data_IF_401289254299
#
_entry.id   IF_401289254299
#
_cell.length_a   1.000
_cell.length_b   1.000
_cell.length_c   1.000
_cell.angle_alpha   90.00
_cell.angle_beta   90.00
_cell.angle_gamma   90.00
#
_symmetry.space_group_name_H-M   'P 1'
#
loop_
_entity.id
_entity.type
_entity.pdbx_description
1 polymer ?
#
# COMPACT_ATOMS: atom_id res chain seq x y z
N UNK A 1 16.93 7.61 7.79
CA UNK A 1 16.90 6.48 7.56
C UNK A 1 16.05 6.44 6.26
N UNK A 2 15.92 5.59 5.44
CA UNK A 2 15.67 5.57 4.35
C UNK A 2 14.24 4.44 4.22
N UNK A 3 13.29 5.01 3.71
CA UNK A 3 11.77 4.00 3.38
C UNK A 3 11.90 3.17 2.03
N UNK A 4 11.89 2.43 2.43
CA UNK A 4 11.55 0.97 0.94
C UNK A 4 10.78 1.86 -0.19
N UNK A 5 10.71 1.36 -1.53
CA UNK A 5 10.22 1.76 -2.23
C UNK A 5 10.14 3.10 -3.06
N UNK A 6 11.32 4.11 -2.40
CA UNK A 6 11.92 4.80 -3.35
C UNK A 6 11.72 4.56 -4.91
N UNK A 7 12.56 3.73 -5.26
CA UNK A 7 12.63 3.39 -6.49
C UNK A 7 12.43 1.85 -6.50
N UNK A 8 11.57 1.53 -7.85
CA UNK A 8 11.70 -0.09 -8.22
C UNK A 8 12.75 -1.20 -8.16
N UNK A 9 12.59 -2.28 -8.40
CA UNK A 9 14.14 -2.90 -8.50
C UNK A 9 14.01 -3.06 -10.25
N UNK A 10 15.17 -3.72 -10.39
CA UNK A 10 15.47 -4.33 -11.54
C UNK A 10 14.29 -5.16 -11.98
N UNK A 11 14.37 -4.98 -13.24
CA UNK A 11 13.82 -5.93 -13.67
C UNK A 11 14.39 -7.74 -13.64
N UNK A 12 12.95 -8.86 -13.58
CA UNK A 12 13.61 -9.93 -13.24
C UNK A 12 13.76 -10.37 -14.84
N UNK A 13 14.41 -12.01 -14.92
CA UNK A 13 14.91 -12.41 -16.31
C UNK A 13 13.63 -13.23 -16.27
N UNK A 14 12.20 -13.66 -15.66
CA UNK A 14 11.23 -14.22 -16.00
C UNK A 14 10.15 -13.51 -15.32
N UNK A 15 8.95 -13.65 -15.92
CA UNK A 15 7.18 -13.75 -15.83
C UNK A 15 6.57 -14.91 -14.58
N UNK A 16 7.70 -15.44 -14.04
CA UNK A 16 6.24 -16.04 -13.09
C UNK A 16 5.71 -15.22 -12.51
N UNK A 17 4.56 -16.31 -11.76
CA UNK A 17 3.44 -15.51 -11.05
C UNK A 17 3.99 -14.56 -9.59
N UNK A 18 5.50 -15.21 -9.01
CA UNK A 18 5.62 -14.42 -8.03
C UNK A 18 6.95 -13.37 -8.57
N UNK A 19 7.09 -13.04 -9.67
CA UNK A 19 7.97 -11.96 -10.08
C UNK A 19 6.62 -10.60 -11.02
N UNK A 20 5.48 -11.52 -11.48
CA UNK A 20 4.56 -10.33 -11.74
C UNK A 20 4.44 -9.84 -10.28
N UNK A 21 3.86 -10.38 -8.91
CA UNK A 21 3.15 -9.90 -8.26
C UNK A 21 3.70 -9.26 -7.84
N UNK A 22 4.94 -9.48 -7.47
CA UNK A 22 6.58 -8.45 -6.47
C UNK A 22 6.42 -7.53 -7.47
N UNK A 23 6.75 -7.59 -8.64
CA UNK A 23 6.62 -6.21 -9.65
C UNK A 23 5.72 -5.19 -9.18
N UNK A 24 3.91 -5.97 -9.02
CA UNK A 24 2.86 -4.87 -9.09
C UNK A 24 2.96 -4.34 -7.43
N UNK A 25 3.13 -5.12 -6.24
CA UNK A 25 3.45 -4.39 -5.26
C UNK A 25 4.65 -3.13 -5.10
N UNK A 26 5.80 -3.73 -5.64
CA UNK A 26 6.71 -2.64 -5.98
C UNK A 26 6.26 -1.45 -6.54
N UNK A 27 5.30 -1.51 -7.95
CA UNK A 27 4.78 -0.15 -8.00
C UNK A 27 4.01 0.39 -7.53
N UNK A 28 2.95 -0.44 -6.36
CA UNK A 28 2.16 0.37 -5.46
C UNK A 28 2.79 0.73 -4.34
N UNK A 29 4.01 0.62 -3.86
CA UNK A 29 4.78 0.56 -2.89
C UNK A 29 5.04 2.12 -3.53
N UNK A 30 5.61 1.96 -4.95
CA UNK A 30 6.51 3.52 -5.28
C UNK A 30 5.08 4.49 -5.58
N UNK A 31 4.17 4.36 -6.06
CA UNK A 31 3.62 5.39 -6.43
C UNK A 31 2.73 5.68 -4.44
N UNK A 32 2.71 4.85 -3.93
CA UNK A 32 2.47 5.44 -2.62
C UNK A 32 3.75 6.15 -1.90
N UNK A 33 4.70 5.76 -1.79
CA UNK A 33 6.06 6.08 -1.32
C UNK A 33 6.17 7.74 -1.91
N UNK A 34 5.87 8.42 -2.80
CA UNK A 34 5.83 9.38 -3.73
C UNK A 34 4.56 10.05 -3.36
N UNK A 35 3.54 9.89 -3.37
CA UNK A 35 2.26 10.28 -2.59
C UNK A 35 2.32 11.09 -1.50
N UNK A 36 2.72 10.29 -0.79
CA UNK A 36 2.56 10.10 0.69
C UNK A 36 4.02 10.79 0.91
N UNK A 37 4.85 11.36 0.07
CA UNK A 37 5.99 11.95 0.60
C UNK A 37 5.94 13.21 0.79
N UNK A 38 6.70 13.82 2.13
CA UNK A 38 6.51 15.29 2.72
C UNK A 38 5.39 16.59 2.43
N UNK A 39 3.78 15.55 3.02
CA UNK A 39 3.10 15.89 3.61
C UNK A 39 3.11 16.95 4.36
N UNK A 40 2.61 18.51 4.96
CA UNK A 40 2.83 19.13 5.94
C UNK A 40 1.19 18.91 6.20
N UNK A 41 1.12 19.47 7.39
CA UNK A 41 -0.49 19.49 8.15
C UNK A 41 -1.63 20.13 7.37
N UNK A 42 -1.58 21.20 6.92
CA UNK A 42 -2.43 21.90 5.90
C UNK A 42 -2.71 20.58 4.46
N UNK A 43 -1.83 19.66 3.89
CA UNK A 43 -2.26 18.51 3.14
C UNK A 43 -2.75 17.60 3.71
N UNK A 44 -2.37 16.99 4.94
CA UNK A 44 -3.12 15.82 5.98
C UNK A 44 -4.34 16.24 6.05
N UNK A 45 -4.94 17.30 6.16
CA UNK A 45 -6.19 17.88 7.04
C UNK A 45 -6.94 18.48 5.95
N UNK A 46 -6.46 18.41 4.48
CA UNK A 46 -6.57 18.76 3.56
C UNK A 46 -8.25 17.85 3.10
N UNK A 47 -9.46 18.51 2.61
CA UNK A 47 -10.56 17.84 2.21
C UNK A 47 -11.32 18.76 1.29
N UNK A 48 -11.68 17.93 0.21
CA UNK A 48 -12.20 18.48 -0.94
C UNK A 48 -13.67 18.84 -1.02
N UNK A 49 -14.08 18.24 0.00
CA UNK A 49 -15.77 18.72 0.46
C UNK A 49 -16.04 18.67 2.07
N UNK A 50 -16.77 19.27 2.45
CA UNK A 50 -17.04 19.15 3.80
C UNK A 50 -17.38 17.38 4.25
N UNK A 51 -18.32 17.24 3.19
CA UNK A 51 -18.15 15.67 3.72
C UNK A 51 -17.34 14.57 3.26
N UNK A 52 -16.12 14.88 2.69
CA UNK A 52 -15.19 13.90 1.99
C UNK A 52 -14.21 13.71 3.46
N UNK A 53 -13.82 12.57 2.92
CA UNK A 53 -12.65 12.28 3.67
C UNK A 53 -11.08 12.81 3.86
N UNK A 54 -10.24 13.61 5.01
CA UNK A 54 -9.34 14.27 4.67
C UNK A 54 -8.14 13.23 4.06
N UNK A 55 -6.92 13.82 3.65
CA UNK A 55 -5.96 12.79 3.30
C UNK A 55 -5.27 12.11 4.51
N UNK A 56 -5.10 12.65 5.69
CA UNK A 56 -4.81 11.42 6.89
C UNK A 56 -5.98 10.46 6.94
N UNK A 57 -7.04 10.50 7.05
CA UNK A 57 -8.01 9.61 7.00
C UNK A 57 -8.13 8.61 5.34
N UNK A 58 -7.27 8.70 4.44
CA UNK A 58 -7.18 8.00 3.56
C UNK A 58 -6.30 7.41 3.61
N UNK A 59 -4.64 7.86 3.96
CA UNK A 59 -3.79 7.61 4.84
C UNK A 59 -3.91 6.26 5.85
N UNK A 60 -4.94 6.59 6.62
CA UNK A 60 -5.34 5.02 7.54
C UNK A 60 -5.97 4.03 6.92
N UNK A 61 -6.80 4.85 5.87
CA UNK A 61 -7.42 3.97 5.36
C UNK A 61 -6.30 2.60 4.36
N UNK A 62 -5.60 3.51 3.65
CA UNK A 62 -4.37 2.69 2.85
C UNK A 62 -4.05 1.85 4.18
N UNK A 63 -3.12 2.41 5.07
CA UNK A 63 -2.68 1.78 6.29
C UNK A 63 -3.39 0.14 5.83
N UNK A 64 -4.50 -0.06 6.77
CA UNK A 64 -5.49 -1.04 7.02
C UNK A 64 -5.30 -2.23 5.73
N UNK A 65 -5.36 -1.66 4.35
CA UNK A 65 -5.52 -2.13 3.01
C UNK A 65 -3.75 -2.92 3.17
N UNK A 66 -3.04 -2.29 3.44
CA UNK A 66 -1.98 -2.75 3.47
C UNK A 66 -1.02 -3.86 4.39
N UNK A 67 -2.14 -4.00 5.95
CA UNK A 67 -2.36 -4.67 6.85
C UNK A 67 -2.51 -6.49 5.56
N UNK A 68 -3.75 -6.15 5.43
CA UNK A 68 -4.64 -7.29 5.23
C UNK A 68 -3.73 -7.40 3.96
N UNK A 69 -2.92 -6.89 2.79
CA UNK A 69 -1.94 -7.64 2.12
C UNK A 69 -0.93 -8.36 2.78
N UNK A 70 -0.17 -7.61 3.79
CA UNK A 70 0.85 -8.17 4.23
C UNK A 70 0.58 -9.98 5.02
N UNK A 71 -1.08 -9.41 5.97
CA UNK A 71 -1.57 -10.40 6.59
C UNK A 71 -1.75 -11.77 5.94
N UNK A 72 -2.43 -11.85 4.82
CA UNK A 72 -2.29 -12.77 3.89
C UNK A 72 -1.03 -13.83 3.08
N UNK A 73 0.09 -12.99 3.20
CA UNK A 73 0.92 -14.09 2.87
C UNK A 73 1.44 -14.98 4.29
N UNK A 74 1.35 -13.67 5.53
CA UNK A 74 1.44 -14.79 6.72
C UNK A 74 0.37 -15.57 7.11
N UNK A 75 -0.51 -15.89 6.48
CA UNK A 75 -1.61 -16.55 6.89
C UNK A 75 -2.12 -16.26 8.29
N UNK A 76 -2.29 -14.61 8.70
CA UNK A 76 -3.03 -14.11 9.65
C UNK A 76 -4.20 -13.27 9.31
N UNK A 77 -4.92 -13.49 10.47
CA UNK A 77 -6.00 -12.61 11.14
C UNK A 77 -6.04 -11.67 10.85
N UNK A 78 -6.83 -10.51 9.84
CA UNK A 78 -7.73 -9.49 9.93
C UNK A 78 -8.34 -9.07 10.89
N UNK A 79 -8.06 -8.35 11.78
CA UNK A 79 -9.21 -7.67 13.30
C UNK A 79 -9.97 -6.62 12.62
N UNK A 80 -11.05 -7.03 12.47
CA UNK A 80 -11.95 -5.53 12.41
C UNK A 80 -12.87 -4.56 13.34
N UNK A 81 -12.94 -4.14 14.05
CA UNK A 81 -11.62 -3.11 13.52
C UNK A 81 -10.67 -3.05 14.08
N UNK A 82 -9.94 -2.68 12.90
CA UNK A 82 -8.34 -2.67 13.15
C UNK A 82 -7.96 -2.07 14.38
N UNK A 83 -6.96 -2.65 15.32
CA UNK A 83 -6.78 -2.42 16.51
C UNK A 83 -4.93 -1.90 16.38
N UNK A 84 -5.27 -0.32 17.19
CA UNK A 84 -3.74 -0.03 17.40
C UNK A 84 -2.97 0.34 15.90
N UNK A 85 -3.84 1.38 15.12
CA UNK A 85 -3.68 1.90 13.89
C UNK A 85 -2.63 3.38 14.26
N UNK A 86 -1.83 3.46 13.65
CA UNK A 86 -0.50 4.48 14.30
C UNK A 86 -1.65 5.92 13.89
N UNK A 87 -0.78 6.50 15.04
CA UNK A 87 -1.99 8.22 15.11
C UNK A 87 -0.34 8.82 14.35
N UNK A 88 0.72 8.66 14.25
CA UNK A 88 1.35 9.68 13.56
C UNK A 88 1.51 9.37 12.10
N UNK A 89 1.47 10.51 11.49
CA UNK A 89 1.89 10.87 9.85
C UNK A 89 2.83 9.85 9.54
N UNK A 90 4.50 10.05 10.23
CA UNK A 90 5.51 9.61 10.16
C UNK A 90 5.10 7.80 10.28
N UNK A 91 4.85 7.40 11.83
CA UNK A 91 4.55 6.04 11.78
C UNK A 91 3.92 5.46 10.83
N UNK A 92 2.74 6.18 10.31
CA UNK A 92 1.68 6.07 9.79
C UNK A 92 2.07 5.75 8.11
N UNK A 93 2.84 6.36 7.37
CA UNK A 93 3.53 6.17 6.35
C UNK A 93 4.72 5.01 6.57
N UNK A 94 5.60 5.02 7.36
CA UNK A 94 6.45 3.67 7.15
C UNK A 94 6.08 2.58 7.62
N UNK A 95 4.81 2.40 9.05
CA UNK A 95 4.26 0.97 8.78
C UNK A 95 3.77 0.41 7.59
N UNK A 96 3.01 1.23 6.92
CA UNK A 96 2.74 0.85 5.48
C UNK A 96 3.37 0.64 4.24
N UNK A 97 4.36 1.41 4.64
CA UNK A 97 5.64 0.53 3.03
C UNK A 97 6.50 -0.05 4.01
N UNK A 98 6.90 -0.67 5.49
CA UNK A 98 7.04 -1.58 5.92
C UNK A 98 6.27 -3.03 5.51
N UNK A 99 4.86 -2.60 5.60
CA UNK A 99 3.79 -4.22 5.28
C UNK A 99 4.03 -4.06 4.00
N UNK A 100 4.07 -3.42 2.72
CA UNK A 100 4.47 -3.63 1.71
C UNK A 100 5.53 -4.33 1.19
N UNK A 101 6.35 -3.72 1.95
CA UNK A 101 7.62 -4.43 1.48
C UNK A 101 7.53 -5.81 2.41
N UNK A 102 7.21 -6.03 3.35
CA UNK A 102 7.37 -7.46 4.17
C UNK A 102 6.63 -8.59 2.92
N UNK A 103 5.79 -8.22 2.68
CA UNK A 103 4.77 -9.09 1.86
C UNK A 103 5.44 -9.22 0.41
N UNK A 104 6.42 -8.67 -0.03
CA UNK A 104 7.03 -8.07 -0.95
C UNK A 104 8.37 -9.21 -1.05
N UNK A 105 9.08 -9.45 -0.15
CA UNK A 105 10.35 -10.08 0.53
C UNK A 105 9.73 -11.51 0.80
N UNK A 106 8.55 -11.68 1.26
CA UNK A 106 8.02 -12.81 1.59
C UNK A 106 7.94 -13.64 0.62
N UNK A 107 7.01 -12.95 -0.61
CA UNK A 107 6.66 -13.76 -1.86
C UNK A 107 8.04 -13.98 -2.78
N UNK A 108 8.80 -13.42 -2.69
CA UNK A 108 10.39 -13.70 -3.12
C UNK A 108 11.08 -14.82 -2.52
N UNK A 109 10.45 -15.30 -1.68
CA UNK A 109 11.37 -16.51 -1.13
C UNK A 109 10.92 -18.20 -1.64
N UNK A 110 9.53 -17.63 -2.33
CA UNK A 110 8.90 -18.22 -2.83
C UNK A 110 8.71 -19.38 -4.54
N UNK A 111 9.51 -19.92 -4.53
CA UNK A 111 10.30 -20.41 -5.99
C UNK A 111 9.26 -20.86 -6.67
N UNK A 112 8.60 -21.69 -6.13
CA UNK A 112 6.88 -22.02 -7.10
C UNK A 112 5.80 -21.65 -5.83
N UNK A 113 5.03 -20.75 -6.21
CA UNK A 113 3.84 -20.34 -5.14
C UNK A 113 2.72 -20.89 -5.32
N UNK A 114 2.06 -21.65 -4.95
CA UNK A 114 0.61 -22.63 -4.80
C UNK A 114 -0.26 -21.30 -4.06
N UNK A 115 -0.86 -19.98 -4.87
CA UNK A 115 -1.72 -19.07 -4.51
C UNK A 115 -2.62 -19.64 -3.76
N UNK A 116 -3.45 -21.10 -3.52
CA UNK A 116 -4.46 -21.78 -2.85
C UNK A 116 -4.33 -21.46 -1.84
N UNK A 117 -2.68 -21.77 -1.29
CA UNK A 117 -2.62 -22.01 0.12
C UNK A 117 -3.04 -20.28 1.10
N UNK A 118 -3.02 -19.18 0.54
CA UNK A 118 -2.95 -18.06 0.73
C UNK A 118 -4.41 -17.83 0.79
N UNK A 119 -5.07 -17.20 1.99
CA UNK A 119 -6.55 -16.36 2.08
C UNK A 119 -6.28 -15.53 2.56
N UNK A 120 -7.34 -14.73 2.19
CA UNK A 120 -7.91 -13.24 3.10
C UNK A 120 -9.01 -13.60 4.39
N UNK A 121 -8.58 -13.66 5.64
CA UNK A 121 -9.61 -14.05 6.75
C UNK A 121 -9.83 -12.77 7.56
N UNK A 122 -10.92 -12.29 7.64
CA UNK A 122 -11.36 -11.33 8.23
C UNK A 122 -12.36 -11.96 9.33
N UNK A 123 -11.97 -11.54 11.00
CA UNK A 123 -12.36 -12.06 11.76
C UNK A 123 -13.43 -10.59 12.83
N UNK A 124 -14.77 -10.53 12.63
CA UNK A 124 -15.43 -9.61 13.53
C UNK A 124 -16.28 -9.95 14.13
N UNK A 125 -16.21 -9.84 16.08
CA UNK A 125 -17.36 -10.50 16.61
C UNK A 125 -17.73 -11.60 17.13
N UNK A 126 -16.46 -12.62 16.46
CA UNK A 126 -16.33 -13.92 16.65
C UNK A 126 -16.87 -14.48 15.52
N UNK A 127 -16.99 -13.55 14.46
CA UNK A 127 -17.71 -14.19 13.15
C UNK A 127 -15.90 -14.07 11.94
N UNK A 128 -15.79 -15.23 11.52
CA UNK A 128 -14.92 -15.35 10.49
C UNK A 128 -15.34 -15.47 9.48
N UNK A 129 -14.99 -14.93 8.17
CA UNK A 129 -14.99 -14.72 6.51
C UNK A 129 -13.63 -15.21 6.26
N UNK A 130 -13.62 -15.52 5.04
CA UNK A 130 -12.11 -16.00 4.17
C UNK A 130 -12.55 -15.88 2.47
N UNK A 131 -11.64 -15.58 1.91
CA UNK A 131 -11.74 -15.40 0.65
C UNK A 131 -10.43 -15.52 -0.09
N UNK A 132 -10.37 -16.12 -1.34
CA UNK A 132 -9.51 -16.66 -2.17
C UNK A 132 -8.33 -15.50 -2.54
N UNK A 133 -6.90 -15.66 -2.73
CA UNK A 133 -6.27 -15.16 -3.06
C UNK A 133 -6.64 -13.49 -4.19
N UNK A 134 -7.42 -14.23 -5.43
CA UNK A 134 -7.86 -13.42 -6.06
C UNK A 134 -8.33 -11.91 -5.68
N UNK A 135 -9.21 -11.87 -4.25
CA UNK A 135 -10.19 -10.69 -4.11
C UNK A 135 -8.62 -10.00 -3.42
N UNK A 136 -7.61 -10.33 -2.77
CA UNK A 136 -6.00 -9.60 -3.00
C UNK A 136 -5.66 -8.77 -3.87
N UNK A 137 -5.93 -9.12 -5.37
CA UNK A 137 -5.65 -8.18 -6.01
C UNK A 137 -6.40 -7.15 -5.99
N UNK A 138 -8.11 -7.87 -6.40
CA UNK A 138 -9.12 -6.81 -6.87
C UNK A 138 -9.63 -5.59 -6.08
N UNK A 139 -9.35 -6.46 -4.77
CA UNK A 139 -9.29 -5.52 -3.47
C UNK A 139 -8.40 -4.36 -2.78
N UNK A 140 -8.03 -5.21 -2.35
CA UNK A 140 -6.58 -4.50 -1.51
C UNK A 140 -5.39 -3.71 -2.33
N UNK A 141 -5.27 -4.64 -3.09
CA UNK A 141 -3.70 -4.50 -3.79
C UNK A 141 -4.39 -2.53 -4.80
N UNK A 142 -5.83 -2.83 -5.69
CA UNK A 142 -6.16 -2.35 -6.64
C UNK A 142 -6.60 -0.87 -5.48
N UNK A 143 -7.08 -0.96 -4.58
CA UNK A 143 -7.43 -0.39 -3.93
C UNK A 143 -6.57 1.31 -2.86
N UNK A 144 -5.37 0.32 -2.52
CA UNK A 144 -4.32 1.28 -2.60
C UNK A 144 -3.91 1.80 -3.91
N UNK A 145 -3.56 1.57 -5.25
CA UNK A 145 -3.55 2.13 -6.30
C UNK A 145 -4.60 3.46 -6.10
N UNK A 146 -6.14 3.28 -6.21
CA UNK A 146 -7.17 4.27 -6.24
C UNK A 146 -6.96 5.27 -5.14
N UNK A 147 -7.24 4.57 -3.80
CA UNK A 147 -6.79 5.69 -2.85
C UNK A 147 -5.45 6.87 -2.90
N UNK A 148 -4.69 6.10 -3.30
CA UNK A 148 -2.71 6.96 -3.55
C UNK A 148 -3.35 8.14 -4.35
N UNK A 149 -3.97 8.02 -5.74
CA UNK A 149 -4.21 8.52 -7.00
C UNK A 149 -5.53 9.66 -6.12
N UNK A 150 -6.05 9.68 -5.16
CA UNK A 150 -6.80 10.72 -3.96
C UNK A 150 -5.50 11.78 -3.43
N UNK A 151 -4.59 10.97 -2.79
CA UNK A 151 -3.53 11.65 -2.22
C UNK A 151 -3.14 12.74 -3.82
N UNK A 152 -3.04 12.05 -4.61
CA UNK A 152 -2.31 12.99 -5.28
C UNK A 152 -3.00 14.03 -5.84
N UNK A 153 -3.89 13.93 -5.87
CA UNK A 153 -4.70 15.05 -6.54
C UNK A 153 -5.14 16.50 -5.15
N UNK A 154 -5.55 15.39 -3.59
CA UNK A 154 -5.20 16.38 -2.55
C UNK A 154 -4.38 17.34 -2.22
N UNK A 155 -3.24 16.73 -2.25
CA UNK A 155 -1.76 17.20 -2.12
C UNK A 155 -1.60 18.36 -3.35
N UNK A 156 -1.97 18.06 -4.86
CA UNK A 156 -1.72 19.35 -5.39
C UNK A 156 -2.86 20.27 -5.12
N UNK A 157 -4.05 20.42 -4.84
CA UNK A 157 -5.15 21.14 -4.31
C UNK A 157 -5.02 21.77 -3.10
N UNK A 158 -4.05 21.29 -2.38
CA UNK A 158 -3.27 21.94 -1.28
C UNK A 158 -2.04 22.54 -1.79
N UNK A 159 -1.76 23.19 -2.89
CA UNK A 159 -0.33 23.84 -3.30
C UNK A 159 0.83 22.54 -3.40
N UNK A 160 0.67 21.61 -3.02
CA UNK A 160 2.14 20.55 -2.72
C UNK A 160 2.05 19.43 -3.96
N UNK A 161 2.45 19.82 -4.88
CA UNK A 161 2.08 18.52 -5.79
C UNK A 161 3.50 17.54 -5.72
N UNK A 162 3.49 16.42 -5.86
CA UNK A 162 4.29 15.31 -6.34
C UNK A 162 5.56 15.65 -6.84
N UNK A 163 6.79 15.24 -6.52
CA UNK A 163 7.94 15.64 -7.23
C UNK A 163 8.03 15.65 -8.76
N UNK A 164 8.47 16.65 -9.87
CA UNK A 164 8.74 16.40 -10.98
C UNK A 164 9.54 15.15 -11.82
N UNK A 165 10.27 14.84 -10.76
CA UNK A 165 11.52 13.69 -11.18
C UNK A 165 10.64 12.23 -11.19
N UNK A 166 9.47 12.04 -10.41
CA UNK A 166 8.94 10.34 -10.28
C UNK A 166 8.28 10.51 -11.87
N UNK A 167 8.98 9.04 -11.67
CA UNK A 167 8.25 8.31 -13.31
C UNK A 167 7.79 7.05 -13.04
N UNK A 168 6.82 6.54 -12.94
CA UNK A 168 6.50 5.60 -12.50
C UNK A 168 5.63 4.45 -13.57
N UNK A 169 6.39 4.62 -14.79
CA UNK A 169 6.80 3.56 -15.95
C UNK A 169 8.45 3.16 -15.53
N UNK A 170 9.62 4.79 -15.45
CA UNK A 170 10.34 3.83 -15.04
C UNK A 170 10.67 3.26 -14.17
N UNK A 171 10.38 3.65 -12.77
CA UNK A 171 10.24 3.07 -11.39
C UNK A 171 11.47 3.73 -11.30
N UNK A 172 12.17 5.45 -11.32
CA UNK A 172 12.85 5.98 -10.93
C UNK A 172 12.37 7.34 -10.94
N UNK A 173 12.85 7.86 -9.89
CA UNK A 173 12.74 9.56 -9.88
C UNK A 173 14.21 10.14 -9.84
N UNK A 174 14.22 11.19 -11.03
CA UNK A 174 15.40 11.98 -11.29
C UNK A 174 15.80 12.97 -10.09
N UNK A 175 16.48 13.25 -9.65
CA UNK A 175 16.79 14.50 -8.88
C UNK A 175 16.50 15.42 -9.36
#
# INVERSE_FOLDING_TARGET
MDLPFSQISKEKDNYSSVNIISRLIEGVGYRYYWASNNLRLEDLNFKPSPNSISTYQTLEHIYVLSLTVKNTLLNKINIRPPDNIPKSYDDLRKKTLKNLELFNKNILKENEIDLNMFKIIFERNDFKSSFPFWNLLNGPIADIIYHTGQIVSFRRSSGNPINKGVNVFLGRTKK
#
